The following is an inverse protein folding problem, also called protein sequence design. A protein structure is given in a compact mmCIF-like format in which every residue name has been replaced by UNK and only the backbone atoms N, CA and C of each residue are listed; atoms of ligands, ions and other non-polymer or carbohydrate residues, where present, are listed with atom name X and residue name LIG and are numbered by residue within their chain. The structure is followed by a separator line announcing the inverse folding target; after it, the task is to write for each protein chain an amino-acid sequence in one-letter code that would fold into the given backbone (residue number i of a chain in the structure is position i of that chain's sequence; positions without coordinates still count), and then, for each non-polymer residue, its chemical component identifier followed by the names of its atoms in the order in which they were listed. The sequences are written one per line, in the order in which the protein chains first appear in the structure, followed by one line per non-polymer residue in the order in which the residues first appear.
data_IF_878583199454
#
_entry.id   IF_878583199454
#
_cell.length_a   1.000
_cell.length_b   1.000
_cell.length_c   1.000
_cell.angle_alpha   90.00
_cell.angle_beta   90.00
_cell.angle_gamma   90.00
#
_symmetry.space_group_name_H-M   'P 1'
#
loop_
_entity.id
_entity.type
_entity.pdbx_description
1 polymer ?
#
# COMPACT_ATOMS: atom_id res chain seq x y z
N UNK A 1 -9.52 -16.93 -11.67
CA UNK A 1 -10.35 -16.22 -10.25
C UNK A 1 -9.42 -15.55 -9.99
N UNK A 2 -9.63 -13.97 -9.97
CA UNK A 2 -8.96 -13.01 -9.34
C UNK A 2 -8.24 -13.68 -7.81
N UNK A 3 -7.02 -13.11 -7.78
CA UNK A 3 -6.82 -12.85 -6.64
C UNK A 3 -6.41 -11.18 -6.00
N UNK A 4 -6.98 -11.59 -5.24
CA UNK A 4 -7.29 -10.55 -4.16
C UNK A 4 -6.20 -10.03 -3.78
N UNK A 5 -5.66 -8.21 -3.71
CA UNK A 5 -4.56 -7.89 -2.78
C UNK A 5 -5.06 -7.46 -1.54
N UNK A 6 -3.78 -7.49 -0.83
CA UNK A 6 -4.19 -7.37 0.34
C UNK A 6 -3.29 -6.00 1.23
N UNK A 7 -3.77 -4.97 1.51
CA UNK A 7 -2.85 -3.74 2.38
C UNK A 7 -3.11 -4.03 3.47
N UNK A 8 -1.95 -4.16 4.43
CA UNK A 8 -1.72 -3.48 6.14
C UNK A 8 -1.50 -2.15 6.47
N UNK A 9 -1.88 -1.22 6.83
CA UNK A 9 -1.22 -0.11 7.28
C UNK A 9 -1.07 0.17 8.22
N UNK A 10 0.79 -0.19 8.96
CA UNK A 10 0.94 0.21 10.72
C UNK A 10 0.81 1.15 11.40
N UNK A 11 0.44 1.70 11.94
CA UNK A 11 0.78 3.15 13.02
C UNK A 11 1.94 2.91 13.83
N UNK A 12 2.42 4.34 14.69
CA UNK A 12 3.13 4.54 15.12
C UNK A 12 3.11 4.16 16.48
N UNK A 13 1.55 4.10 16.49
CA UNK A 13 0.30 4.26 18.28
C UNK A 13 0.40 2.81 17.88
N UNK A 14 1.09 1.87 17.70
CA UNK A 14 1.03 -0.04 17.41
C UNK A 14 -0.45 -0.04 16.85
N UNK A 15 -1.48 0.61 16.03
CA UNK A 15 -2.58 0.61 15.62
C UNK A 15 -2.28 -0.64 14.45
N UNK A 16 -3.22 -0.82 13.64
CA UNK A 16 -3.30 -1.19 12.34
C UNK A 16 -4.87 -1.28 11.21
N UNK A 17 -4.70 -0.82 10.11
CA UNK A 17 -5.52 -1.32 9.49
C UNK A 17 -5.44 -2.24 8.03
N UNK A 18 -6.08 -3.03 8.32
CA UNK A 18 -6.02 -3.94 6.49
C UNK A 18 -7.26 -3.96 5.59
N UNK A 19 -6.78 -3.94 4.35
CA UNK A 19 -8.02 -3.85 3.35
C UNK A 19 -7.55 -5.08 2.36
N UNK A 20 -8.62 -5.25 1.95
CA UNK A 20 -8.64 -6.18 0.35
C UNK A 20 -9.12 -5.05 -0.30
N UNK A 21 -8.34 -5.49 -1.80
CA UNK A 21 -8.59 -4.56 -2.94
C UNK A 21 -8.27 -5.21 -4.23
N UNK A 22 -9.55 -4.92 -4.71
CA UNK A 22 -9.58 -5.71 -6.23
C UNK A 22 -8.24 -4.84 -6.99
N UNK A 23 -8.34 -5.65 -8.28
CA UNK A 23 -6.96 -5.52 -9.31
C UNK A 23 -7.53 -3.75 -9.73
N UNK A 24 -6.57 -3.03 -10.19
CA UNK A 24 -6.85 -1.62 -10.28
C UNK A 24 -7.58 -1.55 -11.41
N UNK A 25 -8.37 -0.80 -11.96
CA UNK A 25 -9.01 -1.20 -14.01
C UNK A 25 -7.70 -0.62 -14.40
N UNK A 26 -6.66 0.43 -14.14
CA UNK A 26 -6.23 0.96 -15.72
C UNK A 26 -4.87 0.08 -15.64
N UNK A 27 -4.19 0.18 -15.10
CA UNK A 27 -2.87 -0.15 -14.69
C UNK A 27 -2.82 -1.02 -13.59
N UNK A 28 -2.81 -2.26 -13.21
CA UNK A 28 -3.14 -2.64 -11.67
C UNK A 28 -1.75 -2.91 -11.66
N UNK A 29 -0.42 -2.78 -12.14
CA UNK A 29 0.35 -3.19 -11.77
C UNK A 29 0.93 -1.77 -10.59
N UNK A 30 0.92 -0.74 -11.26
CA UNK A 30 1.08 0.29 -10.70
C UNK A 30 0.90 1.44 -9.30
N UNK A 31 0.85 -0.14 -8.45
CA UNK A 31 0.75 0.11 -7.13
C UNK A 31 1.55 0.72 -6.57
N UNK A 32 2.95 0.24 -6.63
CA UNK A 32 3.97 0.78 -5.80
C UNK A 32 4.19 2.62 -6.35
N UNK A 33 3.54 2.84 -7.64
CA UNK A 33 3.76 4.07 -8.40
C UNK A 33 3.20 4.97 -7.54
N UNK A 34 1.39 4.12 -7.28
CA UNK A 34 0.23 5.19 -6.35
C UNK A 34 0.80 5.71 -4.84
N UNK A 35 2.03 4.49 -4.04
CA UNK A 35 2.12 4.75 -3.10
C UNK A 35 3.28 5.42 -2.82
N UNK A 36 4.15 5.38 -4.19
CA UNK A 36 4.91 6.78 -4.37
C UNK A 36 4.63 8.20 -4.49
N UNK A 37 3.54 8.10 -5.14
CA UNK A 37 3.12 9.69 -5.58
C UNK A 37 2.39 9.87 -4.13
N UNK A 38 1.55 9.00 -3.73
CA UNK A 38 1.15 9.63 -1.91
C UNK A 38 2.45 10.27 -1.08
N UNK A 39 3.07 9.03 -1.21
CA UNK A 39 4.21 9.67 0.07
C UNK A 39 5.00 11.09 -0.68
N UNK A 40 4.49 11.35 -1.77
CA UNK A 40 5.18 12.91 -2.14
C UNK A 40 3.87 13.79 -1.13
N UNK A 41 2.82 13.45 -1.68
CA UNK A 41 1.71 14.32 -0.87
C UNK A 41 1.74 14.24 0.52
N UNK A 42 2.05 13.11 1.14
CA UNK A 42 2.49 13.07 2.67
C UNK A 42 1.09 12.42 3.31
N UNK A 43 0.23 11.98 2.04
CA UNK A 43 -0.94 11.58 2.70
C UNK A 43 -1.35 9.87 1.29
N UNK A 44 -1.88 8.53 2.30
CA UNK A 44 -2.68 7.69 1.89
C UNK A 44 -3.98 8.31 1.60
N UNK A 45 -4.98 8.34 0.49
CA UNK A 45 -6.52 8.50 0.38
C UNK A 45 -6.65 7.04 -0.05
N UNK A 46 -7.62 6.60 0.80
CA UNK A 46 -8.67 5.22 0.13
C UNK A 46 -9.93 5.11 -0.04
N UNK A 47 -10.52 4.72 -0.33
CA UNK A 47 -12.00 4.80 -0.51
C UNK A 47 -12.80 3.76 -0.38
N UNK A 48 -12.98 3.31 0.70
CA UNK A 48 -13.38 1.96 1.30
C UNK A 48 -14.94 1.75 1.27
N UNK A 49 -15.71 1.19 0.07
CA UNK A 49 -17.30 0.70 0.91
C UNK A 49 -17.99 2.68 0.56
N UNK A 50 -17.75 3.50 -0.15
CA UNK A 50 -18.18 4.32 -0.17
C UNK A 50 -17.39 5.99 0.67
N UNK A 51 -16.60 5.18 1.88
CA UNK A 51 -15.70 6.27 2.52
C UNK A 51 -14.69 6.60 2.01
N UNK A 52 -14.25 8.04 2.27
CA UNK A 52 -13.01 8.10 2.18
C UNK A 52 -11.90 8.57 2.96
N UNK A 53 -10.67 7.39 3.16
CA UNK A 53 -9.91 7.48 4.15
C UNK A 53 -8.97 8.10 4.18
N UNK A 54 -8.97 9.24 4.32
CA UNK A 54 -7.02 9.93 4.59
C UNK A 54 -6.41 9.48 5.53
N UNK A 55 -4.74 9.36 5.21
CA UNK A 55 -4.38 8.31 6.18
C UNK A 55 -3.17 9.45 6.04
N UNK A 56 -2.45 10.02 6.91
CA UNK A 56 -1.36 11.41 7.11
C UNK A 56 -0.12 10.55 7.39
N UNK A 57 1.05 10.52 6.62
CA UNK A 57 2.00 9.53 6.18
C UNK A 57 2.91 9.91 7.77
N UNK A 58 2.89 10.93 8.07
CA UNK A 58 3.54 11.32 9.68
C UNK A 58 3.22 9.91 10.20
N UNK A 59 1.39 9.37 10.92
CA UNK A 59 1.64 8.68 11.70
C UNK A 59 1.63 7.07 11.27
N UNK A 60 1.96 6.57 9.63
CA UNK A 60 2.25 5.24 9.29
C UNK A 60 3.74 5.20 9.68
N UNK A 61 3.89 4.28 9.93
CA UNK A 61 4.86 3.65 10.08
C UNK A 61 5.53 2.36 9.03
N UNK A 62 5.12 1.65 8.46
CA UNK A 62 5.28 1.13 7.54
C UNK A 62 3.96 0.77 6.92
N UNK A 63 3.86 -0.06 5.77
CA UNK A 63 2.77 -0.37 4.85
C UNK A 63 3.43 -2.23 4.24
N UNK A 64 2.49 -3.03 4.23
CA UNK A 64 2.87 -4.02 3.72
C UNK A 64 1.28 -4.65 2.62
N UNK A 65 2.14 -4.86 1.64
CA UNK A 65 1.13 -5.18 0.24
C UNK A 65 1.46 -6.46 -0.34
N UNK A 66 0.03 -7.49 -0.29
CA UNK A 66 0.89 -8.93 -0.07
C UNK A 66 -0.24 -9.24 -1.24
N UNK A 67 -0.22 -9.96 -2.36
CA UNK A 67 1.30 -10.36 -3.11
C UNK A 67 1.92 -9.00 -3.97
N UNK A 68 2.81 -8.93 -3.53
CA UNK A 68 3.98 -8.34 -3.81
C UNK A 68 3.35 -7.41 -5.73
N UNK A 69 3.47 -6.06 -5.45
CA UNK A 69 2.86 -6.23 -7.20
C UNK A 69 4.02 -6.22 -8.00
N UNK A 70 3.59 -6.44 -9.15
CA UNK A 70 4.61 -6.89 -10.53
C UNK A 70 5.64 -5.70 -10.71
N UNK A 71 5.05 -4.76 -10.04
CA UNK A 71 6.03 -3.46 -10.89
C UNK A 71 6.63 -2.81 -10.18
N UNK A 72 7.30 -2.67 -9.32
CA UNK A 72 8.16 -2.24 -8.72
C UNK A 72 8.80 -0.71 -8.51
N UNK A 73 8.70 0.46 -8.08
CA UNK A 73 9.73 1.91 -8.14
C UNK A 73 11.13 0.98 -8.54
N UNK A 74 11.81 1.86 -9.28
CA UNK A 74 13.40 1.73 -9.61
C UNK A 74 14.05 1.68 -7.94
N UNK A 75 13.63 2.47 -6.94
CA UNK A 75 14.40 2.08 -6.27
C UNK A 75 14.26 1.08 -5.22
N UNK A 76 13.75 0.21 -5.69
CA UNK A 76 13.15 -0.86 -4.24
C UNK A 76 14.35 -1.96 -4.88
N UNK A 77 14.54 -2.49 -3.66
CA UNK A 77 15.65 -3.35 -3.50
C UNK A 77 15.01 -4.88 -3.27
N UNK A 78 15.56 -5.87 -4.02
CA UNK A 78 15.02 -7.39 -4.32
C UNK A 78 15.52 -8.22 -3.88
N UNK A 79 14.64 -9.05 -3.31
CA UNK A 79 15.49 -10.65 -2.80
C UNK A 79 15.51 -10.17 -1.49
N UNK A 80 14.96 -9.38 -0.42
CA UNK A 80 15.56 -9.20 0.94
C UNK A 80 14.88 -10.01 1.82
N UNK A 81 15.07 -10.29 2.65
CA UNK A 81 14.76 -11.66 3.48
C UNK A 81 14.82 -10.35 4.98
N UNK A 82 13.93 -10.67 5.74
CA UNK A 82 13.62 -10.21 7.14
C UNK A 82 13.84 -10.73 8.30
N UNK A 83 15.28 -9.88 8.97
CA UNK A 83 15.75 -10.98 9.99
C UNK A 83 15.20 -10.34 11.34
N UNK A 84 14.88 -11.27 11.89
CA UNK A 84 14.52 -10.78 13.88
C UNK A 84 15.22 -10.56 14.46
#
# INVERSE_FOLDING_TARGET
MEKKRSMTIYFTDGRDLKFNFPKQKDDTSNIGAMIKEAMNQNQLILEVEGTMYTIPFVNVKYIRIYPCPEKLPDTAIHGVTLID
#
